data_IF_349360674529
#
_entry.id   IF_349360674529
#
_cell.length_a   1.000
_cell.length_b   1.000
_cell.length_c   1.000
_cell.angle_alpha   90.00
_cell.angle_beta   90.00
_cell.angle_gamma   90.00
#
_symmetry.space_group_name_H-M   'P 1'
#
loop_
_entity.id
_entity.type
_entity.pdbx_description
1 polymer ?
#
# COMPACT_ATOMS: atom_id res chain seq x y z
N UNK A 1 28.62 -3.99 -6.13
CA UNK A 1 28.16 -4.40 -4.86
C UNK A 1 27.18 -2.53 -4.20
N UNK A 2 27.99 -1.93 -3.83
CA UNK A 2 28.42 -0.44 -4.06
C UNK A 2 27.77 0.38 -4.37
N UNK A 3 27.88 0.26 -5.81
CA UNK A 3 27.25 1.28 -6.40
C UNK A 3 25.76 1.04 -7.07
N UNK A 4 25.40 -0.74 -6.93
CA UNK A 4 24.03 -0.80 -7.20
C UNK A 4 23.24 -0.09 -5.93
N UNK A 5 23.89 -0.24 -4.71
CA UNK A 5 23.18 0.15 -3.01
C UNK A 5 22.73 1.70 -3.40
N UNK A 6 23.96 2.64 -3.76
CA UNK A 6 24.19 4.01 -3.66
C UNK A 6 22.97 3.89 -5.19
N UNK A 7 22.77 3.39 -6.03
CA UNK A 7 21.53 4.05 -6.83
C UNK A 7 20.09 3.26 -6.27
N UNK A 8 20.12 2.38 -5.89
CA UNK A 8 18.90 2.12 -5.05
C UNK A 8 18.98 3.09 -3.85
N UNK A 9 19.72 3.75 -3.30
CA UNK A 9 19.03 4.27 -2.13
C UNK A 9 18.46 5.80 -2.93
N UNK A 10 19.43 6.34 -3.99
CA UNK A 10 18.76 7.69 -4.59
C UNK A 10 17.57 7.11 -5.49
N UNK A 11 17.49 6.58 -6.20
CA UNK A 11 16.16 6.11 -6.60
C UNK A 11 15.19 6.05 -5.74
N UNK A 12 14.97 5.31 -4.78
CA UNK A 12 14.07 5.38 -3.45
C UNK A 12 13.77 6.81 -3.29
N UNK A 13 14.56 7.95 -3.06
CA UNK A 13 14.62 9.40 -2.89
C UNK A 13 13.39 10.13 -3.81
N UNK A 14 13.88 9.39 -5.32
CA UNK A 14 13.37 10.39 -6.21
C UNK A 14 12.63 9.58 -7.28
N UNK A 15 11.01 9.49 -7.16
CA UNK A 15 10.29 8.55 -7.90
C UNK A 15 9.88 9.33 -9.44
N UNK A 16 10.69 9.38 -10.15
CA UNK A 16 10.30 9.85 -11.69
C UNK A 16 9.12 9.61 -12.47
N UNK A 17 9.01 8.00 -12.05
CA UNK A 17 7.55 7.22 -12.68
C UNK A 17 6.57 8.19 -11.87
N UNK A 18 6.25 7.89 -10.60
CA UNK A 18 5.21 8.55 -9.75
C UNK A 18 5.51 9.90 -10.23
N UNK A 19 6.17 11.03 -10.39
CA UNK A 19 6.12 12.74 -10.96
C UNK A 19 5.43 12.49 -12.77
N UNK A 20 6.35 11.57 -13.35
CA UNK A 20 5.50 11.67 -14.74
C UNK A 20 3.83 11.64 -14.89
N UNK A 21 3.70 10.01 -13.98
CA UNK A 21 2.11 9.73 -14.10
C UNK A 21 1.63 10.71 -12.99
N UNK A 22 1.84 11.86 -12.11
CA UNK A 22 1.62 12.83 -11.53
C UNK A 22 1.18 13.19 -12.64
N UNK A 23 1.97 14.20 -13.65
CA UNK A 23 1.90 15.42 -14.62
C UNK A 23 0.45 14.79 -15.70
N UNK A 24 0.67 13.30 -16.30
CA UNK A 24 -0.57 12.47 -17.07
C UNK A 24 -1.85 12.66 -16.21
N UNK A 25 -2.06 12.43 -15.27
CA UNK A 25 -3.12 12.51 -14.20
C UNK A 25 -4.06 14.10 -14.56
N UNK A 26 -3.15 15.27 -14.22
CA UNK A 26 -3.92 16.25 -14.44
C UNK A 26 -4.34 16.82 -15.88
N UNK A 27 -3.81 15.58 -16.78
CA UNK A 27 -4.35 16.07 -18.16
C UNK A 27 -5.57 15.29 -18.97
N UNK A 28 -5.66 13.77 -18.16
CA UNK A 28 -6.37 12.79 -18.56
C UNK A 28 -6.78 11.98 -17.70
N UNK A 29 -6.99 11.54 -16.36
CA UNK A 29 -7.57 11.29 -15.79
C UNK A 29 -7.83 12.35 -13.89
N UNK A 30 -8.40 12.93 -14.37
CA UNK A 30 -8.45 14.15 -13.45
C UNK A 30 -9.13 13.12 -11.86
N UNK A 31 -10.40 12.53 -12.41
CA UNK A 31 -11.14 11.52 -11.33
C UNK A 31 -9.94 11.03 -10.23
N UNK A 32 -8.68 10.67 -10.64
CA UNK A 32 -7.66 9.69 -9.83
C UNK A 32 -7.12 10.66 -8.78
N UNK A 33 -7.16 12.01 -8.54
CA UNK A 33 -7.16 12.90 -7.65
C UNK A 33 -7.51 13.34 -6.67
N UNK A 34 -8.72 13.37 -6.59
CA UNK A 34 -9.98 13.04 -6.00
C UNK A 34 -10.39 12.23 -5.26
N UNK A 35 -10.12 12.49 -4.09
CA UNK A 35 -10.57 11.74 -2.78
C UNK A 35 -12.24 11.05 -2.97
N UNK A 36 -12.55 10.15 -2.99
CA UNK A 36 -13.68 9.42 -2.91
C UNK A 36 -14.70 9.91 -1.62
N UNK A 37 -13.34 9.69 -0.70
CA UNK A 37 -13.92 9.91 0.99
C UNK A 37 -12.83 10.27 1.48
N UNK A 38 -13.30 11.66 2.26
CA UNK A 38 -11.82 11.97 3.11
C UNK A 38 -12.25 12.08 4.36
N UNK A 39 -11.53 11.51 5.52
CA UNK A 39 -11.51 10.69 6.91
C UNK A 39 -10.11 10.67 7.58
N UNK A 40 -10.33 10.86 8.81
CA UNK A 40 -8.99 11.06 10.24
C UNK A 40 -7.91 10.24 9.43
N UNK A 41 -8.31 8.72 9.65
CA UNK A 41 -8.04 7.69 9.59
C UNK A 41 -9.20 5.90 9.23
N UNK A 42 -8.02 4.89 8.86
CA UNK A 42 -9.16 4.04 8.62
C UNK A 42 -9.76 3.38 9.41
N UNK A 43 -10.10 4.27 10.57
CA UNK A 43 -11.10 4.03 11.90
C UNK A 43 -12.40 3.70 11.71
N UNK A 44 -12.04 5.26 10.70
CA UNK A 44 -13.84 6.14 10.32
C UNK A 44 -14.14 5.29 9.21
N UNK A 45 -13.55 4.15 8.14
CA UNK A 45 -14.00 3.86 7.05
C UNK A 45 -14.96 2.47 7.73
N UNK A 46 -16.08 2.63 7.23
CA UNK A 46 -17.52 1.45 6.75
C UNK A 46 -16.93 0.80 6.14
N UNK A 47 -16.74 -0.52 6.59
CA UNK A 47 -16.07 -1.27 5.67
C UNK A 47 -17.75 -2.34 5.28
N UNK A 48 -18.21 -2.50 6.02
CA UNK A 48 -19.54 -3.21 6.22
C UNK A 48 -20.59 -2.23 4.70
N UNK A 49 -20.29 -1.08 4.94
CA UNK A 49 -21.11 -0.36 4.13
C UNK A 49 -20.52 0.11 2.47
N UNK A 50 -18.95 -0.14 2.11
CA UNK A 50 -18.28 -0.57 1.24
C UNK A 50 -18.98 -2.01 0.39
N UNK A 51 -18.85 -2.36 1.48
CA UNK A 51 -18.82 -4.07 1.07
C UNK A 51 -20.48 -4.54 0.46
N UNK A 52 -21.70 -3.66 1.20
CA UNK A 52 -23.07 -3.17 0.85
C UNK A 52 -22.94 -2.75 -0.29
N UNK A 53 -22.02 -1.32 -0.49
CA UNK A 53 -21.92 -0.86 -2.06
C UNK A 53 -21.57 -1.32 -3.56
N UNK A 54 -21.11 -2.97 -2.91
CA UNK A 54 -20.41 -3.79 -4.34
C UNK A 54 -18.83 -3.95 -3.89
N UNK A 55 -18.00 -3.21 -3.56
CA UNK A 55 -17.09 -3.10 -3.66
C UNK A 55 -16.46 -4.79 -3.26
N UNK A 56 -15.47 -4.99 -3.91
CA UNK A 56 -15.31 -7.03 -3.94
C UNK A 56 -14.00 -7.03 -2.99
N UNK A 57 -13.19 -5.72 -2.91
CA UNK A 57 -11.65 -5.74 -1.75
C UNK A 57 -10.88 -4.90 -1.31
N UNK A 58 -10.16 -4.73 -0.99
CA UNK A 58 -9.44 -3.42 -0.36
C UNK A 58 -7.82 -3.73 -0.65
N UNK A 59 -7.14 -2.56 -0.99
CA UNK A 59 -5.77 -2.31 -1.43
C UNK A 59 -5.18 -1.32 -0.77
N UNK A 60 -4.67 -1.64 0.29
CA UNK A 60 -4.06 -0.83 0.89
C UNK A 60 -2.46 0.03 0.92
N UNK A 61 -2.10 0.64 0.59
CA UNK A 61 -1.20 1.25 0.85
C UNK A 61 -0.17 0.93 2.07
N UNK A 62 0.82 1.05 1.86
CA UNK A 62 1.82 0.68 3.04
C UNK A 62 2.26 1.84 4.46
N UNK A 63 3.15 2.51 3.98
CA UNK A 63 4.29 3.55 4.63
C UNK A 63 2.92 4.55 4.72
N UNK A 64 2.94 5.46 6.14
CA UNK A 64 2.14 6.10 6.14
C UNK A 64 0.77 6.08 6.12
N UNK A 65 0.20 4.77 5.71
CA UNK A 65 -1.33 4.28 5.73
C UNK A 65 -1.46 3.39 6.70
N UNK A 66 -0.45 2.14 6.49
CA UNK A 66 -0.99 1.16 7.60
C UNK A 66 0.44 0.67 8.39
N UNK A 67 1.10 1.20 8.19
CA UNK A 67 2.73 1.34 8.73
C UNK A 67 2.85 2.77 8.85
N UNK A 68 3.47 2.99 10.40
CA UNK A 68 4.89 4.06 10.57
C UNK A 68 5.99 4.04 9.72
N UNK A 69 6.41 4.85 8.87
CA UNK A 69 7.35 4.83 8.00
C UNK A 69 8.73 3.88 8.39
N UNK A 70 9.00 3.02 7.17
CA UNK A 70 9.96 1.82 7.31
C UNK A 70 9.30 0.88 7.86
N UNK A 71 8.42 0.76 9.11
CA UNK A 71 7.96 -0.14 9.52
C UNK A 71 7.48 -1.74 8.81
N UNK A 72 7.92 -2.33 9.60
CA UNK A 72 6.64 -3.84 9.05
C UNK A 72 5.88 -4.09 10.13
N UNK A 73 5.52 -3.22 11.08
CA UNK A 73 4.47 -3.68 12.24
C UNK A 73 3.14 -2.79 12.17
N UNK A 74 1.83 -3.18 12.05
CA UNK A 74 0.76 -2.52 11.81
C UNK A 74 0.81 -1.42 13.04
N UNK A 75 0.55 -0.52 12.48
CA UNK A 75 -0.09 0.75 13.22
C UNK A 75 -1.04 0.26 14.68
N UNK A 76 -0.54 -0.11 15.70
CA UNK A 76 -1.60 -0.33 17.14
C UNK A 76 -2.72 -0.15 16.48
N UNK A 77 -2.99 1.39 16.79
CA UNK A 77 -4.09 2.42 16.73
C UNK A 77 -5.51 1.20 15.59
N UNK A 78 -5.05 1.21 14.06
CA UNK A 78 -5.43 0.32 12.98
C UNK A 78 -6.02 -0.93 13.52
N UNK A 79 -5.44 -1.58 14.68
CA UNK A 79 -5.75 -3.07 14.75
C UNK A 79 -7.39 -3.72 14.44
N UNK A 80 -8.46 -3.21 14.96
CA UNK A 80 -9.44 -3.21 15.45
C UNK A 80 -9.90 -2.82 13.77
N UNK A 81 -9.69 -1.71 13.15
CA UNK A 81 -10.78 -1.70 11.64
C UNK A 81 -9.68 -2.22 10.93
N UNK A 82 -8.48 -2.95 10.95
CA UNK A 82 -7.56 -4.09 9.81
C UNK A 82 -8.45 -5.30 10.00
N UNK A 83 -8.86 -5.65 11.37
CA UNK A 83 -9.07 -6.79 11.60
C UNK A 83 -10.71 -6.79 11.08
N UNK A 84 -11.51 -5.75 11.51
CA UNK A 84 -13.01 -6.01 10.83
C UNK A 84 -12.66 -5.59 9.27
N UNK A 85 -11.89 -5.33 8.70
CA UNK A 85 -11.88 -4.90 6.95
C UNK A 85 -11.33 -6.63 6.84
N UNK A 86 -10.66 -7.47 7.03
CA UNK A 86 -10.43 -8.52 6.88
C UNK A 86 -11.54 -9.79 7.21
N UNK A 87 -11.98 -9.65 8.10
CA UNK A 87 -13.58 -9.89 8.56
C UNK A 87 -15.06 -9.66 7.13
N UNK A 88 -15.09 -8.83 6.94
CA UNK A 88 -15.74 -8.31 5.60
C UNK A 88 -15.12 -8.99 4.60
N UNK A 89 -14.19 -8.68 3.75
CA UNK A 89 -13.17 -8.55 2.70
C UNK A 89 -12.68 -10.04 2.27
N UNK A 90 -12.53 -10.87 3.47
CA UNK A 90 -11.89 -12.12 3.52
C UNK A 90 -11.15 -12.16 3.14
N UNK A 91 -10.27 -12.89 2.22
CA UNK A 91 -8.90 -13.16 1.14
C UNK A 91 -9.11 -12.30 0.43
N UNK A 92 -10.21 -10.97 0.23
CA UNK A 92 -9.47 -10.15 -1.23
C UNK A 92 -9.20 -8.74 -0.21
N UNK A 93 -7.67 -8.64 0.26
CA UNK A 93 -7.05 -7.83 1.34
C UNK A 93 -5.79 -7.60 0.87
N UNK A 94 -5.63 -6.57 0.02
CA UNK A 94 -4.06 -7.07 -0.02
C UNK A 94 -2.99 -5.82 0.60
N UNK A 95 -1.36 -5.76 -0.08
CA UNK A 95 -0.84 -4.54 0.70
C UNK A 95 -0.19 -4.40 -0.78
N UNK A 96 0.19 -2.99 -1.08
CA UNK A 96 0.74 -3.00 -2.37
C UNK A 96 1.47 -1.86 -1.69
N UNK A 97 2.88 -1.77 -2.09
CA UNK A 97 4.00 -0.81 -1.62
C UNK A 97 5.24 -0.81 -2.57
N UNK A 98 5.38 0.43 -2.70
CA UNK A 98 6.35 1.15 -3.89
C UNK A 98 7.47 0.58 -3.30
N UNK A 99 8.31 -0.50 -2.68
CA UNK A 99 9.01 -1.15 -2.35
C UNK A 99 9.42 -2.73 -1.51
N UNK A 100 8.67 -3.04 -0.54
CA UNK A 100 8.28 -4.31 0.03
C UNK A 100 7.64 -5.37 -1.69
N UNK A 101 7.60 -6.22 -2.22
CA UNK A 101 7.34 -6.69 -3.11
C UNK A 101 7.77 -6.56 -4.34
N UNK A 102 8.44 -5.14 -5.22
CA UNK A 102 8.51 -4.53 -6.12
C UNK A 102 10.14 -5.69 -6.17
N UNK A 103 10.48 -5.98 -7.47
CA UNK A 103 11.39 -6.80 -7.67
C UNK A 103 12.43 -5.90 -7.80
N UNK A 104 12.51 -5.05 -8.20
CA UNK A 104 13.71 -4.29 -7.95
C UNK A 104 14.70 -3.91 -6.01
N UNK A 105 13.43 -3.77 -5.26
CA UNK A 105 13.75 -3.08 -3.97
C UNK A 105 13.40 -4.68 -3.22
N UNK A 106 13.02 -5.40 -3.58
CA UNK A 106 12.51 -6.79 -2.92
C UNK A 106 12.57 -7.94 -3.62
N UNK A 107 13.74 -8.66 -4.64
CA UNK A 107 14.10 -9.84 -5.35
C UNK A 107 13.58 -10.70 -5.10
N UNK A 108 14.14 -11.30 -3.34
CA UNK A 108 13.66 -12.21 -3.25
C UNK A 108 12.68 -12.52 -2.13
N UNK A 109 11.65 -11.71 -2.08
CA UNK A 109 10.84 -11.21 -1.38
C UNK A 109 10.89 -11.45 -0.02
N UNK A 110 11.61 -11.33 0.77
CA UNK A 110 11.92 -11.09 1.97
C UNK A 110 11.17 -10.37 2.76
N UNK A 111 11.20 -8.99 2.23
CA UNK A 111 10.45 -7.81 3.00
C UNK A 111 9.16 -8.09 3.39
N UNK A 112 8.54 -8.50 1.91
CA UNK A 112 6.88 -8.43 1.60
C UNK A 112 6.86 -9.61 2.25
N UNK A 113 7.38 -10.86 2.36
CA UNK A 113 6.97 -12.07 3.41
C UNK A 113 6.86 -12.27 4.70
N UNK A 114 8.30 -11.22 5.17
CA UNK A 114 8.28 -10.90 6.72
C UNK A 114 7.01 -9.16 6.93
N UNK A 115 6.16 -8.92 6.05
CA UNK A 115 5.12 -7.98 6.27
C UNK A 115 3.85 -9.16 6.24
N UNK A 116 3.74 -9.98 5.26
CA UNK A 116 2.60 -10.70 5.35
C UNK A 116 2.39 -11.44 6.50
N UNK A 117 3.94 -12.08 7.44
CA UNK A 117 3.91 -12.63 8.10
C UNK A 117 2.95 -12.42 9.73
N UNK A 118 3.64 -10.41 9.36
CA UNK A 118 3.52 -9.53 10.57
C UNK A 118 2.50 -9.30 10.81
N UNK A 119 1.04 -9.08 9.59
CA UNK A 119 0.31 -8.02 9.79
C UNK A 119 -0.38 -9.05 8.96
N UNK A 120 -0.65 -10.14 8.30
CA UNK A 120 -1.44 -11.02 8.00
C UNK A 120 -2.35 -10.82 6.84
N UNK A 121 -1.68 -10.10 6.08
CA UNK A 121 -2.37 -9.59 4.68
C UNK A 121 -1.49 -9.81 3.59
N UNK A 122 -1.88 -10.48 2.73
CA UNK A 122 -0.78 -10.25 1.20
C UNK A 122 -0.37 -9.41 0.73
N UNK A 123 0.91 -9.09 0.37
CA UNK A 123 1.49 -8.34 -0.83
C UNK A 123 1.79 -8.61 -1.78
N UNK A 124 1.23 -7.59 -2.52
CA UNK A 124 0.95 -7.51 -3.91
C UNK A 124 1.98 -7.67 -4.43
N UNK A 125 3.02 -8.54 -5.50
CA UNK A 125 4.38 -8.47 -6.11
C UNK A 125 4.16 -8.22 -7.62
N UNK A 126 5.20 -7.06 -8.25
CA UNK A 126 4.74 -6.32 -9.06
C UNK A 126 6.69 -5.87 -9.79
N UNK A 127 6.77 -5.85 -10.59
CA UNK A 127 7.83 -4.97 -11.65
C UNK A 127 7.64 -3.91 -12.48
N UNK A 128 8.41 -2.96 -12.63
CA UNK A 128 7.96 -1.67 -13.59
C UNK A 128 7.41 -2.52 -15.09
#
# INVERSE_FOLDING_TARGET
>A
MWWTELKSALGQRFNVQGVASSLEVFTKDKDLIVPHISVPDLRYIDWDELKRRGFEGVVFDKDNTITAPYSLGLWAPLESSIHHCKSVFRNNVAIFSNSAGLHEYDPDGKISMLLERTIGIKVIRHSW
#
